data_IF_407908691668
#
_entry.id   IF_407908691668
#
_cell.length_a   1.000
_cell.length_b   1.000
_cell.length_c   1.000
_cell.angle_alpha   90.00
_cell.angle_beta   90.00
_cell.angle_gamma   90.00
#
_symmetry.space_group_name_H-M   'P 1'
#
loop_
_entity.id
_entity.type
_entity.pdbx_description
1 polymer ?
#
# COMPACT_ATOMS: atom_id res chain seq x y z
N UNK A 1 -36.13 -7.42 30.74
CA UNK A 1 -35.04 -6.53 31.36
C UNK A 1 -33.68 -7.37 31.58
N UNK A 2 -32.65 -7.17 30.36
CA UNK A 2 -31.42 -7.83 30.14
C UNK A 2 -30.66 -7.36 31.33
N UNK A 3 -29.39 -8.48 31.55
CA UNK A 3 -28.45 -8.15 32.43
C UNK A 3 -27.60 -7.74 32.46
N UNK A 4 -25.87 -7.04 32.95
CA UNK A 4 -25.17 -7.05 32.63
C UNK A 4 -24.39 -7.68 32.45
N UNK A 5 -24.71 -9.14 32.53
CA UNK A 5 -23.66 -10.19 31.94
C UNK A 5 -24.26 -10.48 30.19
N UNK A 6 -25.41 -10.63 30.03
CA UNK A 6 -25.79 -10.46 28.86
C UNK A 6 -25.68 -9.58 27.96
N UNK A 7 -25.05 -8.69 27.83
CA UNK A 7 -24.39 -6.97 27.82
C UNK A 7 -22.82 -7.71 27.11
N UNK A 8 -22.19 -7.90 27.89
CA UNK A 8 -20.86 -8.34 28.35
C UNK A 8 -21.31 -9.58 26.44
N UNK A 9 -21.95 -10.29 26.77
CA UNK A 9 -21.90 -11.70 25.99
C UNK A 9 -22.15 -11.69 24.52
N UNK A 10 -23.17 -10.36 24.48
CA UNK A 10 -23.63 -10.21 23.13
C UNK A 10 -22.48 -9.14 22.77
N UNK A 11 -21.83 -8.02 23.05
CA UNK A 11 -20.22 -7.62 22.74
C UNK A 11 -19.25 -8.49 22.57
N UNK A 12 -19.05 -10.18 23.28
CA UNK A 12 -18.17 -11.04 22.90
C UNK A 12 -18.33 -11.06 21.66
N UNK A 13 -19.60 -11.81 21.22
CA UNK A 13 -20.51 -12.49 20.36
C UNK A 13 -20.34 -11.43 18.98
N UNK A 14 -20.88 -10.04 18.92
CA UNK A 14 -20.90 -9.48 17.83
C UNK A 14 -20.15 -7.63 17.44
N UNK A 15 -19.47 -7.74 18.76
CA UNK A 15 -19.00 -6.46 18.48
C UNK A 15 -19.52 -5.36 18.98
N UNK A 16 -20.05 -4.79 18.19
CA UNK A 16 -20.29 -2.94 18.86
C UNK A 16 -21.75 -3.14 19.26
N UNK A 17 -22.71 -3.23 20.00
CA UNK A 17 -23.92 -3.43 19.93
C UNK A 17 -24.63 -1.91 20.49
N UNK A 18 -25.36 -1.57 20.18
CA UNK A 18 -26.70 -0.24 20.35
C UNK A 18 -27.94 -0.46 20.96
N UNK A 19 -28.39 0.49 21.72
CA UNK A 19 -29.62 0.34 22.26
C UNK A 19 -30.23 1.59 22.02
N UNK A 20 -31.31 1.10 21.80
CA UNK A 20 -32.15 2.52 21.82
C UNK A 20 -33.91 1.97 22.24
N UNK A 21 -34.86 2.82 22.71
CA UNK A 21 -35.96 2.72 22.73
C UNK A 21 -37.05 3.66 22.16
N UNK A 22 -38.04 2.73 21.40
CA UNK A 22 -38.97 3.13 20.41
C UNK A 22 -40.20 2.16 21.17
N UNK A 23 -41.57 3.57 20.85
CA UNK A 23 -42.90 3.24 21.96
C UNK A 23 -42.62 2.76 23.69
N UNK A 24 -41.42 3.14 24.08
CA UNK A 24 -41.54 2.37 25.51
C UNK A 24 -40.76 1.16 25.79
N UNK A 25 -40.64 0.56 24.53
CA UNK A 25 -40.04 -1.08 24.29
C UNK A 25 -38.75 -0.73 24.04
N UNK A 26 -37.96 -1.33 24.59
CA UNK A 26 -36.40 -1.26 25.00
C UNK A 26 -36.32 -2.34 23.52
N UNK A 27 -34.95 -1.92 22.68
CA UNK A 27 -34.23 -2.83 21.72
C UNK A 27 -32.80 -2.55 21.80
N UNK A 28 -32.39 -3.91 21.49
CA UNK A 28 -30.90 -3.70 21.83
C UNK A 28 -30.38 -4.44 20.04
N UNK A 29 -29.60 -3.80 19.04
CA UNK A 29 -28.98 -4.50 17.85
C UNK A 29 -27.46 -4.28 17.46
N UNK A 30 -27.25 -4.90 16.49
CA UNK A 30 -26.17 -4.81 16.20
C UNK A 30 -26.08 -3.95 14.92
N UNK A 31 -24.63 -3.39 13.83
CA UNK A 31 -24.75 -3.39 12.77
C UNK A 31 -24.87 -4.11 11.41
N UNK A 32 -25.04 -4.03 10.74
CA UNK A 32 -25.15 -4.66 9.30
C UNK A 32 -24.07 -4.61 8.70
N UNK A 33 -23.88 -6.18 8.53
CA UNK A 33 -22.57 -6.24 7.62
C UNK A 33 -22.88 -5.59 6.38
N UNK A 34 -22.02 -5.64 5.28
CA UNK A 34 -22.27 -5.41 4.08
C UNK A 34 -22.67 -6.34 3.37
N UNK A 35 -22.53 -7.95 3.52
CA UNK A 35 -22.71 -9.12 2.71
C UNK A 35 -24.52 -8.79 3.51
N UNK A 36 -24.49 -8.81 4.21
CA UNK A 36 -26.63 -9.42 5.19
C UNK A 36 -27.12 -8.06 3.91
N UNK A 37 -26.73 -6.45 3.91
CA UNK A 37 -27.53 -5.51 2.95
C UNK A 37 -27.64 -6.14 1.82
N UNK A 38 -26.69 -6.60 1.31
CA UNK A 38 -26.23 -7.07 -0.28
C UNK A 38 -27.34 -8.26 -0.47
N UNK A 39 -27.64 -8.87 0.73
CA UNK A 39 -28.07 -9.89 0.66
C UNK A 39 -29.73 -9.79 0.50
N UNK A 40 -30.12 -8.63 1.35
CA UNK A 40 -31.50 -8.39 1.07
C UNK A 40 -32.13 -7.38 -0.21
N UNK A 41 -31.00 -6.78 -0.34
CA UNK A 41 -30.71 -5.99 -1.22
C UNK A 41 -31.43 -6.86 -2.44
N UNK A 42 -30.90 -7.91 -3.01
CA UNK A 42 -30.71 -8.32 -3.98
C UNK A 42 -31.74 -9.38 -3.93
N UNK A 43 -32.77 -9.82 -2.89
CA UNK A 43 -34.04 -10.56 -3.18
C UNK A 43 -35.02 -10.04 -4.10
N UNK A 44 -34.93 -8.95 -4.80
CA UNK A 44 -35.27 -8.74 -6.20
C UNK A 44 -37.30 -8.46 -6.27
N UNK A 45 -37.94 -9.18 -5.64
CA UNK A 45 -39.19 -8.88 -5.28
C UNK A 45 -39.42 -8.47 -3.48
N UNK A 46 -38.86 -7.83 -3.03
CA UNK A 46 -38.80 -7.65 -1.55
C UNK A 46 -39.17 -5.93 -1.41
N UNK A 47 -40.74 -5.79 -1.11
CA UNK A 47 -40.98 -4.18 -0.66
C UNK A 47 -40.00 -3.65 -0.14
N UNK A 48 -39.88 -2.50 -0.09
CA UNK A 48 -39.49 -1.45 0.92
C UNK A 48 -39.75 -1.82 2.21
N UNK A 49 -41.20 -1.95 2.51
CA UNK A 49 -41.29 -2.46 4.20
C UNK A 49 -40.97 -3.83 4.66
N UNK A 50 -40.91 -4.46 3.71
CA UNK A 50 -40.40 -5.81 4.07
C UNK A 50 -38.87 -6.08 4.51
N UNK A 51 -38.46 -5.38 3.38
CA UNK A 51 -37.00 -4.93 3.28
C UNK A 51 -36.49 -4.55 4.67
N UNK A 52 -36.89 -3.37 5.48
CA UNK A 52 -37.03 -2.84 6.75
C UNK A 52 -37.05 -3.90 7.59
N UNK A 53 -38.13 -4.75 7.50
CA UNK A 53 -38.97 -5.76 8.47
C UNK A 53 -37.39 -6.82 8.76
N UNK A 54 -36.85 -7.26 7.62
CA UNK A 54 -35.77 -8.62 7.43
C UNK A 54 -34.63 -7.53 7.70
N UNK A 55 -34.52 -5.97 7.60
CA UNK A 55 -33.11 -6.15 8.52
C UNK A 55 -33.26 -5.63 9.55
N UNK A 56 -34.58 -5.49 10.64
CA UNK A 56 -34.97 -5.62 11.73
C UNK A 56 -34.71 -6.81 12.45
N UNK A 57 -35.14 -8.57 11.51
CA UNK A 57 -34.87 -9.68 12.09
C UNK A 57 -33.81 -10.28 12.06
N UNK A 58 -32.88 -9.54 11.27
CA UNK A 58 -31.17 -9.86 11.05
C UNK A 58 -30.40 -8.89 12.12
N UNK A 59 -30.30 -8.32 12.42
CA UNK A 59 -30.18 -7.14 13.07
C UNK A 59 -30.46 -6.89 14.88
N UNK A 60 -31.83 -7.31 15.08
CA UNK A 60 -32.18 -6.77 16.73
C UNK A 60 -31.46 -8.12 16.99
N UNK A 61 -30.89 -7.97 18.41
CA UNK A 61 -30.66 -8.73 19.72
C UNK A 61 -31.85 -8.98 20.49
N UNK A 62 -32.00 -8.37 20.69
CA UNK A 62 -33.12 -7.81 21.74
C UNK A 62 -34.37 -7.16 21.88
N UNK A 63 -35.63 -7.41 21.35
CA UNK A 63 -36.43 -8.71 21.90
C UNK A 63 -35.74 -9.80 21.59
N UNK A 64 -35.70 -10.89 21.78
CA UNK A 64 -35.63 -12.04 20.60
C UNK A 64 -36.89 -12.16 20.16
N UNK A 65 -36.77 -12.76 18.86
CA UNK A 65 -37.94 -13.59 17.95
C UNK A 65 -39.34 -12.41 18.18
N UNK A 66 -38.79 -10.77 18.47
CA UNK A 66 -39.93 -9.81 18.03
C UNK A 66 -40.10 -9.98 16.62
N UNK A 67 -41.28 -10.14 16.65
CA UNK A 67 -42.45 -10.05 15.30
C UNK A 67 -42.75 -8.70 14.56
N UNK A 68 -41.88 -7.86 13.42
CA UNK A 68 -42.18 -6.89 13.38
C UNK A 68 -42.80 -6.60 11.97
N UNK A 69 -43.26 -8.14 11.30
CA UNK A 69 -44.36 -7.86 10.63
C UNK A 69 -45.68 -7.69 10.88
N UNK A 70 -46.09 -7.92 12.26
CA UNK A 70 -46.95 -7.57 13.19
C UNK A 70 -47.64 -6.10 13.56
N UNK A 71 -46.49 -5.39 13.63
CA UNK A 71 -46.40 -4.14 15.08
C UNK A 71 -45.66 -3.24 13.73
N UNK A 72 -46.99 -2.51 13.56
CA UNK A 72 -46.64 -1.24 12.58
C UNK A 72 -45.96 -0.13 13.83
N UNK A 73 -45.04 0.52 12.39
CA UNK A 73 -44.45 1.53 12.77
C UNK A 73 -42.56 1.41 13.46
N UNK A 74 -42.78 0.07 14.27
CA UNK A 74 -41.18 -0.38 14.71
C UNK A 74 -40.37 -0.64 13.88
N UNK A 75 -40.57 -1.61 12.91
CA UNK A 75 -39.38 -2.03 11.78
C UNK A 75 -39.04 -0.59 11.47
N UNK A 76 -39.95 0.47 10.89
CA UNK A 76 -39.44 1.37 10.01
C UNK A 76 -38.46 2.40 10.95
N UNK A 77 -38.95 2.62 12.38
CA UNK A 77 -38.25 3.62 13.04
C UNK A 77 -36.62 2.66 13.53
N UNK A 78 -36.74 1.74 13.86
CA UNK A 78 -35.84 0.61 14.27
C UNK A 78 -34.78 0.15 12.72
N UNK A 79 -35.18 0.71 11.80
CA UNK A 79 -34.45 0.14 10.62
C UNK A 79 -33.47 1.51 10.27
N UNK A 80 -34.34 2.39 10.78
CA UNK A 80 -33.45 4.09 10.15
C UNK A 80 -32.44 3.69 11.28
N UNK A 81 -32.37 3.51 12.81
CA UNK A 81 -31.52 3.76 13.40
C UNK A 81 -30.36 2.61 12.81
N UNK A 82 -30.62 1.55 12.72
CA UNK A 82 -29.98 0.37 11.82
C UNK A 82 -28.87 0.74 11.05
N UNK A 83 -29.72 1.34 9.97
CA UNK A 83 -28.78 2.02 8.62
C UNK A 83 -27.81 2.84 9.12
N UNK A 84 -28.52 3.89 9.84
CA UNK A 84 -27.66 5.16 10.28
C UNK A 84 -26.38 4.75 10.95
N UNK A 85 -26.83 3.53 12.24
CA UNK A 85 -25.27 2.78 12.58
C UNK A 85 -24.46 2.58 11.96
N UNK A 86 -25.66 2.02 11.04
CA UNK A 86 -24.13 0.87 10.19
C UNK A 86 -23.45 1.52 8.95
N UNK A 87 -23.82 3.29 9.03
CA UNK A 87 -23.16 3.92 7.82
C UNK A 87 -23.73 3.35 6.32
N UNK A 88 -25.12 2.03 6.42
CA UNK A 88 -25.85 1.84 5.02
C UNK A 88 -26.86 3.27 4.39
N UNK A 89 -26.75 3.18 3.55
CA UNK A 89 -27.78 4.01 3.02
C UNK A 89 -27.70 5.68 2.68
N UNK A 90 -26.62 5.97 3.37
CA UNK A 90 -26.50 7.23 2.94
C UNK A 90 -24.53 7.18 2.14
N UNK A 91 -24.25 7.10 1.25
CA UNK A 91 -23.08 7.52 0.40
C UNK A 91 -22.10 8.35 1.00
N UNK A 92 -22.99 9.62 1.38
CA UNK A 92 -21.84 10.96 1.69
C UNK A 92 -21.08 10.48 3.08
N UNK A 93 -22.01 9.62 3.66
CA UNK A 93 -21.10 9.32 5.18
C UNK A 93 -20.34 8.02 4.89
N UNK A 94 -20.48 7.41 4.04
CA UNK A 94 -19.38 6.50 3.63
C UNK A 94 -18.20 6.79 2.88
N UNK A 95 -18.60 7.88 2.30
CA UNK A 95 -16.96 8.85 1.65
C UNK A 95 -16.47 9.18 2.68
N UNK A 96 -17.14 10.39 3.96
CA UNK A 96 -16.55 10.86 4.48
C UNK A 96 -15.32 9.71 5.44
N UNK A 97 -16.20 8.75 5.76
CA UNK A 97 -15.10 7.61 6.29
C UNK A 97 -14.36 7.18 6.36
N UNK A 98 -14.49 6.77 4.60
CA UNK A 98 -13.51 6.21 4.04
C UNK A 98 -12.79 7.24 3.91
N UNK A 99 -12.78 8.61 3.67
CA UNK A 99 -12.03 9.70 3.11
C UNK A 99 -11.32 9.74 4.64
N UNK A 100 -11.50 9.51 5.92
CA UNK A 100 -10.73 9.92 7.20
C UNK A 100 -9.54 8.57 7.08
N UNK A 101 -10.05 7.55 6.76
CA UNK A 101 -8.83 6.20 6.71
C UNK A 101 -8.17 5.97 5.56
N UNK A 102 -8.56 7.24 4.66
CA UNK A 102 -7.77 7.34 3.56
C UNK A 102 -6.38 8.53 4.14
N UNK A 103 -7.20 9.32 4.86
CA UNK A 103 -6.16 10.31 5.36
C UNK A 103 -5.28 9.76 6.13
N UNK A 104 -5.65 9.01 7.56
CA UNK A 104 -4.55 8.00 8.24
C UNK A 104 -3.21 7.46 7.15
N UNK A 105 -3.77 6.51 6.31
CA UNK A 105 -2.56 6.30 5.15
C UNK A 105 -1.89 6.79 4.11
N UNK A 106 -1.83 8.61 5.04
CA UNK A 106 -0.81 9.48 4.95
C UNK A 106 0.44 9.54 5.85
N UNK A 107 -0.10 9.19 6.90
CA UNK A 107 0.87 8.18 7.74
C UNK A 107 1.58 7.11 7.38
N UNK A 108 3.05 7.29 6.99
CA UNK A 108 3.69 5.58 7.04
C UNK A 108 3.52 4.69 7.85
N UNK A 109 3.36 5.15 8.87
CA UNK A 109 3.09 3.95 10.13
C UNK A 109 2.19 3.16 10.04
N UNK A 110 0.98 3.69 8.87
CA UNK A 110 -0.48 2.79 9.21
C UNK A 110 0.01 2.25 7.41
N UNK A 111 1.10 2.19 6.43
CA UNK A 111 1.16 1.61 5.38
C UNK A 111 1.99 0.85 5.32
N UNK A 112 2.84 0.62 6.71
CA UNK A 112 4.04 -0.70 6.77
C UNK A 112 3.31 -1.94 7.16
N UNK A 113 2.02 -1.96 7.83
CA UNK A 113 1.39 -3.48 7.55
C UNK A 113 0.94 -3.35 6.06
N UNK A 114 0.49 -2.56 5.12
CA UNK A 114 0.01 -3.30 3.75
C UNK A 114 1.31 -3.60 2.90
N UNK A 115 2.26 -3.13 3.18
CA UNK A 115 3.94 -3.04 2.38
C UNK A 115 4.28 -4.93 2.60
N UNK A 116 4.40 -4.79 4.19
CA UNK A 116 4.56 -6.61 4.58
C UNK A 116 3.66 -7.56 4.09
N UNK A 117 2.22 -7.12 4.23
CA UNK A 117 1.48 -7.88 3.88
C UNK A 117 1.60 -7.98 2.45
N UNK A 118 1.30 -7.23 1.43
CA UNK A 118 1.74 -7.33 -0.27
C UNK A 118 3.26 -8.35 0.16
N UNK A 119 4.22 -8.61 0.67
CA UNK A 119 5.54 -9.15 0.77
C UNK A 119 4.97 -10.48 0.91
N UNK A 120 4.61 -10.77 1.99
CA UNK A 120 3.99 -11.97 2.93
C UNK A 120 2.90 -12.37 2.98
N UNK A 121 1.90 -12.70 1.78
CA UNK A 121 0.82 -13.04 1.86
C UNK A 121 -0.05 -14.43 3.18
N UNK A 122 0.76 -14.92 3.56
CA UNK A 122 0.42 -15.75 4.66
C UNK A 122 -0.09 -14.77 5.76
N UNK A 123 0.35 -13.98 6.42
CA UNK A 123 0.11 -13.62 7.90
C UNK A 123 -1.48 -12.26 7.51
N UNK A 124 -2.17 -11.95 7.72
CA UNK A 124 -3.44 -10.97 7.88
C UNK A 124 -2.86 -9.46 8.31
N UNK A 125 -3.89 -8.39 8.01
CA UNK A 125 -3.58 -7.12 8.33
C UNK A 125 -3.50 -7.11 9.91
N UNK A 126 -4.68 -7.73 10.61
CA UNK A 126 -4.59 -7.51 12.18
C UNK A 126 -3.57 -8.71 12.68
N UNK A 127 -3.08 -9.54 12.26
CA UNK A 127 -2.04 -10.68 13.12
C UNK A 127 -0.68 -9.43 13.18
N UNK A 128 -0.06 -8.74 11.48
CA UNK A 128 0.40 -7.87 11.62
C UNK A 128 0.79 -6.79 12.50
N UNK A 129 -0.78 -6.02 12.73
CA UNK A 129 -0.89 -4.85 13.41
C UNK A 129 -0.46 -5.50 15.20
N UNK A 130 -0.58 -6.14 15.42
CA UNK A 130 -0.62 -6.87 16.70
C UNK A 130 1.13 -7.19 17.18
N UNK A 131 2.15 -7.12 15.86
CA UNK A 131 3.66 -7.48 16.49
C UNK A 131 4.54 -6.77 17.09
N UNK A 132 5.06 -6.80 17.97
CA UNK A 132 6.04 -6.22 18.08
C UNK A 132 7.11 -5.48 17.58
N UNK A 133 7.06 -4.10 17.92
CA UNK A 133 8.44 -2.84 16.96
C UNK A 133 9.14 -3.43 16.10
N UNK A 134 9.93 -4.56 16.82
CA UNK A 134 11.25 -4.69 16.70
C UNK A 134 11.17 -6.21 15.40
N UNK A 135 9.77 -7.13 15.77
CA UNK A 135 9.61 -7.73 14.70
C UNK A 135 8.76 -7.22 13.30
N UNK A 136 7.95 -6.10 13.66
CA UNK A 136 7.52 -5.38 12.77
C UNK A 136 8.28 -4.88 11.59
N UNK A 137 10.18 -3.70 12.43
CA UNK A 137 10.76 -3.58 11.69
C UNK A 137 11.82 -4.69 11.15
N UNK A 138 11.93 -5.75 11.53
CA UNK A 138 12.54 -6.97 11.01
C UNK A 138 11.80 -7.46 9.36
N UNK A 139 10.23 -7.39 9.34
CA UNK A 139 9.65 -7.90 7.98
C UNK A 139 9.38 -6.98 6.98
N UNK A 140 9.64 -5.39 7.90
CA UNK A 140 9.12 -4.17 6.75
C UNK A 140 10.56 -4.17 6.11
N UNK A 141 11.51 -4.35 6.67
CA UNK A 141 13.04 -4.04 5.32
C UNK A 141 13.09 -5.37 4.73
N UNK A 142 12.56 -6.86 4.80
CA UNK A 142 12.20 -7.72 3.83
C UNK A 142 11.69 -7.32 3.06
N UNK A 143 9.81 -6.88 3.31
CA UNK A 143 9.55 -6.35 2.34
C UNK A 143 9.90 -5.53 1.30
N UNK A 144 10.40 -4.45 1.92
CA UNK A 144 10.68 -3.46 0.93
C UNK A 144 11.99 -4.38 -0.04
N UNK A 145 12.84 -4.66 0.54
CA UNK A 145 14.03 -5.93 -0.39
C UNK A 145 13.40 -6.44 -1.53
N UNK A 146 12.01 -7.33 -1.15
CA UNK A 146 11.52 -8.16 -1.82
C UNK A 146 10.82 -7.53 -2.72
N UNK A 147 10.17 -6.79 -2.42
CA UNK A 147 9.03 -5.72 -2.93
C UNK A 147 10.35 -4.69 -4.14
N UNK A 148 10.93 -4.47 -4.01
CA UNK A 148 12.19 -3.17 -4.87
C UNK A 148 12.91 -4.54 -5.74
N UNK A 149 13.14 -5.82 -5.49
CA UNK A 149 14.06 -6.71 -6.02
C UNK A 149 13.72 -7.79 -6.78
N UNK A 150 12.56 -8.33 -6.34
CA UNK A 150 12.15 -9.66 -6.55
C UNK A 150 10.86 -9.29 -7.17
N UNK A 151 9.74 -8.23 -7.01
CA UNK A 151 8.91 -7.98 -7.83
C UNK A 151 9.23 -7.67 -9.46
N UNK A 152 8.69 -8.47 -10.38
CA UNK A 152 9.09 -7.98 -11.62
C UNK A 152 10.39 -8.50 -12.02
N UNK A 153 11.13 -9.76 -11.49
CA UNK A 153 12.35 -10.08 -12.27
C UNK A 153 11.96 -11.80 -12.15
N UNK A 154 12.19 -11.93 -13.50
CA UNK A 154 12.25 -13.69 -13.83
C UNK A 154 13.46 -13.76 -12.91
N UNK A 155 13.03 -14.95 -11.76
CA UNK A 155 14.36 -15.85 -11.31
C UNK A 155 14.78 -16.49 -12.48
N UNK A 156 15.85 -16.38 -12.70
CA UNK A 156 16.93 -17.38 -13.00
C UNK A 156 17.36 -18.28 -11.81
N UNK A 157 17.23 -19.23 -11.83
CA UNK A 157 17.50 -20.06 -10.86
C UNK A 157 18.69 -20.72 -11.66
N UNK A 158 20.50 -20.22 -11.07
CA UNK A 158 20.98 -20.68 -11.68
C UNK A 158 21.51 -22.02 -10.67
N UNK A 159 22.02 -23.30 -10.89
CA UNK A 159 22.65 -24.12 -10.45
C UNK A 159 24.34 -23.69 -10.32
N UNK A 160 24.18 -24.24 -8.97
CA UNK A 160 25.99 -24.05 -8.12
C UNK A 160 27.20 -24.13 -9.10
N UNK A 161 27.19 -24.70 -10.14
CA UNK A 161 28.54 -24.83 -12.08
C UNK A 161 27.85 -23.38 -12.39
N UNK A 162 26.83 -23.28 -12.58
CA UNK A 162 26.60 -21.91 -13.48
C UNK A 162 27.00 -20.34 -12.92
N UNK A 163 26.93 -20.62 -11.10
CA UNK A 163 27.02 -19.52 -10.88
C UNK A 163 29.04 -19.37 -10.51
N UNK A 164 29.72 -20.37 -10.89
CA UNK A 164 31.17 -20.26 -10.66
C UNK A 164 31.40 -19.71 -12.17
N UNK A 165 30.76 -19.71 -13.23
CA UNK A 165 30.73 -19.89 -14.52
C UNK A 165 30.87 -18.47 -15.06
N UNK A 166 29.64 -17.67 -14.25
CA UNK A 166 29.19 -16.58 -14.41
C UNK A 166 29.97 -15.32 -13.89
N UNK A 167 30.97 -15.69 -12.77
CA UNK A 167 31.78 -15.17 -11.94
C UNK A 167 33.29 -15.30 -12.85
N UNK A 168 33.28 -16.44 -13.35
CA UNK A 168 35.12 -15.93 -14.24
C UNK A 168 35.04 -15.25 -15.19
N UNK A 169 33.29 -15.24 -15.86
CA UNK A 169 33.67 -14.48 -17.22
C UNK A 169 33.49 -12.59 -16.59
N UNK A 170 33.27 -12.57 -15.70
CA UNK A 170 33.31 -11.07 -14.54
C UNK A 170 34.65 -10.55 -14.69
N UNK A 171 36.18 -12.17 -14.28
CA UNK A 171 37.02 -11.61 -13.74
C UNK A 171 37.87 -11.51 -14.92
N UNK A 172 37.52 -12.25 -16.44
CA UNK A 172 38.10 -12.04 -17.25
C UNK A 172 38.60 -10.25 -17.36
N UNK A 173 39.79 -10.10 -17.21
CA UNK A 173 40.13 -8.38 -18.18
C UNK A 173 40.37 -8.19 -19.56
N UNK A 174 39.28 -7.44 -19.73
CA UNK A 174 38.75 -6.79 -20.89
C UNK A 174 40.07 -6.71 -21.57
N UNK A 175 40.19 -7.24 -23.20
CA UNK A 175 41.29 -7.09 -23.91
C UNK A 175 41.37 -5.63 -23.79
N UNK A 176 42.81 -5.31 -23.77
CA UNK A 176 43.19 -4.12 -23.82
C UNK A 176 42.70 -3.07 -25.24
N UNK A 177 42.18 -2.01 -24.98
CA UNK A 177 42.81 -1.47 -26.39
C UNK A 177 43.96 -1.63 -27.41
N UNK A 178 44.43 -2.14 -28.11
CA UNK A 178 45.76 -1.71 -28.70
C UNK A 178 46.29 -0.32 -29.21
N UNK A 179 47.27 0.02 -28.26
CA UNK A 179 47.59 1.06 -28.38
C UNK A 179 47.99 1.65 -29.54
N UNK A 180 47.28 2.88 -30.35
CA UNK A 180 47.54 3.73 -31.73
C UNK A 180 48.98 3.99 -31.27
N UNK A 181 49.68 3.54 -32.29
CA UNK A 181 50.75 4.80 -32.61
C UNK A 181 50.66 6.43 -32.45
N UNK A 182 51.66 7.10 -32.03
CA UNK A 182 51.19 8.58 -32.32
C UNK A 182 51.15 9.04 -33.54
N UNK A 183 51.68 8.29 -34.53
CA UNK A 183 51.34 8.47 -35.70
C UNK A 183 50.22 8.72 -36.46
N UNK A 184 49.24 7.24 -36.18
CA UNK A 184 47.98 7.05 -36.32
C UNK A 184 46.77 8.23 -35.32
N UNK A 185 47.27 8.78 -33.96
CA UNK A 185 47.10 9.75 -33.77
C UNK A 185 46.80 10.90 -33.55
N UNK A 186 47.90 11.20 -34.82
CA UNK A 186 48.11 12.57 -35.91
C UNK A 186 47.25 12.62 -37.11
N UNK A 187 47.24 11.80 -37.97
CA UNK A 187 46.42 11.87 -38.89
C UNK A 187 44.61 11.52 -38.50
N UNK A 188 44.38 11.39 -37.56
CA UNK A 188 42.83 10.81 -37.20
C UNK A 188 42.54 12.22 -36.43
N UNK A 189 43.37 13.27 -36.06
CA UNK A 189 42.92 14.84 -35.71
C UNK A 189 42.24 15.41 -36.50
N UNK A 190 41.03 16.21 -36.45
CA UNK A 190 40.38 16.86 -36.84
C UNK A 190 41.23 18.50 -37.85
N UNK A 191 42.18 18.64 -37.29
CA UNK A 191 43.18 19.77 -37.33
C UNK A 191 44.31 19.52 -38.69
N UNK A 192 44.26 18.61 -39.44
CA UNK A 192 44.95 18.01 -40.18
C UNK A 192 44.42 18.35 -41.77
N UNK A 193 43.41 19.14 -41.95
CA UNK A 193 42.77 19.69 -43.47
C UNK A 193 42.72 21.04 -43.28
N UNK A 194 43.41 22.09 -43.85
CA UNK A 194 43.26 23.12 -43.53
C UNK A 194 42.42 24.00 -44.53
N UNK A 195 41.56 23.38 -45.05
CA UNK A 195 41.02 24.06 -46.45
C UNK A 195 39.65 24.32 -46.54
N UNK A 196 38.76 24.08 -45.22
CA UNK A 196 37.34 24.23 -45.04
C UNK A 196 37.05 25.43 -44.02
N UNK A 197 36.89 26.85 -43.87
CA UNK A 197 36.70 27.90 -42.76
C UNK A 197 35.28 27.15 -42.30
N UNK A 198 35.27 27.48 -40.80
CA UNK A 198 33.84 26.55 -40.08
C UNK A 198 32.90 27.19 -40.16
N UNK A 199 31.70 26.24 -40.65
CA UNK A 199 30.51 27.15 -41.13
C UNK A 199 29.55 27.67 -39.76
N UNK A 200 29.09 28.84 -39.83
CA UNK A 200 29.12 30.08 -38.89
C UNK A 200 27.17 28.87 -37.94
N UNK A 201 27.65 28.91 -36.84
CA UNK A 201 26.42 28.56 -36.07
C UNK A 201 25.25 28.97 -36.07
N UNK A 202 24.34 28.17 -36.94
CA UNK A 202 23.13 28.99 -36.79
C UNK A 202 22.42 28.08 -35.86
N UNK A 203 21.57 29.48 -35.30
CA UNK A 203 21.03 29.55 -33.98
C UNK A 203 19.65 28.90 -34.34
N UNK A 204 19.45 27.59 -33.77
CA UNK A 204 17.71 27.52 -33.00
C UNK A 204 16.95 27.45 -34.39
N UNK A 205 16.47 25.76 -34.29
CA UNK A 205 15.26 25.41 -34.75
C UNK A 205 14.57 24.34 -34.15
N UNK A 206 13.96 24.09 -33.43
CA UNK A 206 12.96 22.81 -32.53
C UNK A 206 12.25 21.83 -33.87
N UNK A 207 12.81 20.89 -34.49
CA UNK A 207 12.12 19.99 -34.99
C UNK A 207 12.58 18.57 -34.85
N UNK A 208 11.35 18.42 -34.21
CA UNK A 208 11.46 16.29 -33.46
C UNK A 208 12.30 15.65 -34.55
N UNK A 209 13.48 15.47 -34.33
CA UNK A 209 13.86 14.00 -35.32
C UNK A 209 13.48 12.54 -34.44
N UNK A 210 12.87 12.12 -34.90
CA UNK A 210 12.06 10.88 -34.00
C UNK A 210 13.74 9.86 -33.93
N UNK A 211 13.57 9.51 -33.32
CA UNK A 211 14.72 8.33 -32.53
C UNK A 211 15.05 7.50 -33.41
N UNK A 212 15.70 6.80 -34.08
CA UNK A 212 15.76 5.86 -34.74
C UNK A 212 16.26 4.27 -33.64
N UNK A 213 15.18 3.50 -34.10
CA UNK A 213 15.40 2.24 -33.05
C UNK A 213 16.67 1.69 -32.69
N UNK A 214 17.85 1.83 -33.52
CA UNK A 214 18.95 1.79 -33.27
C UNK A 214 19.59 2.12 -31.84
N UNK A 215 19.21 3.68 -32.43
CA UNK A 215 19.72 4.72 -31.12
C UNK A 215 19.37 4.75 -29.41
N UNK A 216 17.79 4.04 -29.84
CA UNK A 216 16.94 3.48 -28.28
C UNK A 216 17.76 2.54 -27.77
N UNK A 217 17.85 1.32 -28.99
CA UNK A 217 18.37 -0.04 -28.31
C UNK A 217 20.24 0.69 -27.81
N UNK A 218 20.73 1.34 -28.02
CA UNK A 218 22.21 1.71 -27.76
C UNK A 218 21.87 2.23 -26.68
N UNK A 219 20.77 3.50 -26.23
CA UNK A 219 20.89 3.71 -25.01
C UNK A 219 20.64 2.66 -24.01
N UNK A 220 19.45 1.90 -24.07
CA UNK A 220 19.21 0.95 -23.04
C UNK A 220 20.51 -0.03 -22.79
N UNK A 221 21.44 -0.59 -24.14
CA UNK A 221 22.13 -1.50 -24.00
C UNK A 221 22.93 -0.33 -22.80
N UNK A 222 23.47 0.70 -22.68
CA UNK A 222 24.27 1.41 -21.94
C UNK A 222 23.69 1.30 -20.42
N UNK A 223 22.74 1.76 -20.12
CA UNK A 223 22.07 1.79 -18.83
C UNK A 223 21.65 0.21 -18.55
N UNK A 224 21.56 -1.06 -18.81
CA UNK A 224 21.90 -2.48 -18.27
C UNK A 224 23.60 -2.45 -18.13
N UNK A 225 24.24 -1.80 -18.13
CA UNK A 225 25.97 -2.05 -17.48
C UNK A 225 26.29 -1.12 -16.43
N UNK A 226 25.29 -0.64 -16.83
CA UNK A 226 25.80 0.19 -14.64
C UNK A 226 25.91 -0.27 -13.93
N UNK A 227 27.00 -0.97 -13.24
CA UNK A 227 27.93 -1.34 -12.10
C UNK A 227 27.28 -0.27 -11.42
N UNK A 228 26.67 -0.44 -10.35
CA UNK A 228 26.27 0.39 -8.93
C UNK A 228 27.33 -0.05 -8.33
N UNK A 229 27.98 1.06 -8.06
CA UNK A 229 29.01 1.17 -6.27
C UNK A 229 28.45 1.58 -5.54
N UNK A 230 28.34 0.42 -4.76
CA UNK A 230 27.31 0.61 -3.11
C UNK A 230 28.53 1.29 -2.00
N UNK A 231 29.85 2.07 -2.65
CA UNK A 231 30.14 2.62 -1.52
C UNK A 231 30.23 4.00 -1.43
N UNK A 232 28.92 4.84 -2.34
CA UNK A 232 29.64 6.47 -2.20
C UNK A 232 28.19 7.18 -2.03
N UNK A 233 26.93 5.98 -1.27
CA UNK A 233 25.37 7.12 -1.94
C UNK A 233 25.11 7.10 -0.50
N UNK A 234 25.73 7.05 0.89
CA UNK A 234 25.93 7.02 2.13
C UNK A 234 26.06 8.10 2.98
N UNK A 235 26.39 9.70 2.65
CA UNK A 235 26.62 10.79 3.18
C UNK A 235 25.77 12.01 3.10
N UNK A 236 24.76 11.95 2.54
CA UNK A 236 24.29 13.52 2.29
C UNK A 236 22.50 13.55 2.56
N UNK A 237 21.81 12.81 2.87
CA UNK A 237 20.02 12.97 2.67
C UNK A 237 20.19 12.86 4.54
N UNK A 238 20.00 13.87 4.92
CA UNK A 238 19.72 14.43 6.51
C UNK A 238 17.95 13.41 6.43
N UNK A 239 17.63 12.57 6.64
CA UNK A 239 16.36 11.91 6.69
C UNK A 239 15.35 12.50 7.86
N UNK A 240 14.50 13.67 7.70
CA UNK A 240 13.67 14.54 8.95
C UNK A 240 13.06 13.23 10.03
N UNK A 241 12.97 11.85 9.68
CA UNK A 241 12.67 10.96 10.93
C UNK A 241 13.72 10.56 11.88
N UNK A 242 15.01 11.09 11.45
CA UNK A 242 16.30 10.80 12.38
C UNK A 242 15.88 11.90 13.71
N UNK A 243 15.06 13.01 13.56
CA UNK A 243 14.64 14.43 14.23
C UNK A 243 14.08 13.95 15.40
N UNK A 244 12.87 12.70 15.36
CA UNK A 244 12.45 12.24 16.10
C UNK A 244 12.53 11.45 17.33
N UNK A 245 14.16 11.01 17.06
CA UNK A 245 15.00 10.07 17.97
C UNK A 245 15.85 10.85 18.82
N UNK A 246 15.99 12.11 18.45
CA UNK A 246 17.09 12.83 19.35
C UNK A 246 16.13 13.68 20.19
N UNK A 247 14.63 13.99 19.97
CA UNK A 247 14.01 14.50 21.29
C UNK A 247 13.48 13.03 22.41
N UNK A 248 13.72 11.75 22.00
CA UNK A 248 13.43 10.78 23.12
C UNK A 248 14.68 10.75 23.99
N UNK A 249 15.97 10.49 23.79
CA UNK A 249 17.45 10.59 24.19
C UNK A 249 17.52 12.13 24.68
N UNK A 250 16.97 12.85 24.62
CA UNK A 250 16.86 14.26 25.25
C UNK A 250 16.17 14.89 26.15
N UNK A 251 14.61 13.80 26.61
CA UNK A 251 14.39 12.98 27.38
C UNK A 251 14.77 12.22 28.50
N UNK A 252 16.01 11.37 28.41
CA UNK A 252 16.56 10.47 28.92
C UNK A 252 18.19 11.13 29.67
N UNK A 253 17.90 11.89 29.54
CA UNK A 253 19.24 12.38 30.08
C UNK A 253 18.81 13.41 31.67
N UNK A 254 18.24 12.84 32.78
CA UNK A 254 18.98 13.51 34.24
C UNK A 254 17.49 13.14 34.87
N UNK A 255 18.07 11.57 35.24
CA UNK A 255 17.90 10.73 36.48
C UNK A 255 18.82 9.97 36.80
N UNK A 256 19.66 10.26 37.40
CA UNK A 256 21.02 9.56 38.25
C UNK A 256 21.10 10.82 39.19
N UNK A 257 20.67 11.09 40.22
CA UNK A 257 21.48 10.95 41.65
C UNK A 257 20.33 11.47 42.74
#
# INVERSE_FOLDING_TARGET
>A
MYTQKEIDLWKEQYGDIFACTINEKKFVYRMLGRNEYNFVMAMGDVSPSEAEEIFCEIATIYPEGFNFRTTDGYATSLCSYILDSSMLGNTDQAEQLLNYHREDMTDYSFQVDCVIQEAFPKYTLEEIASWPVPKTMYYLARAEWILQNLRGVPLQVYSQEELMTIQQEQAAPAPMPMAMSPQQRAEASPLANPEKPPEPRQKGDVSRKELTQQELEAMMSQVSSQKVDLSKNMANQSFPELALFKAQDDLRGEFDV
#
